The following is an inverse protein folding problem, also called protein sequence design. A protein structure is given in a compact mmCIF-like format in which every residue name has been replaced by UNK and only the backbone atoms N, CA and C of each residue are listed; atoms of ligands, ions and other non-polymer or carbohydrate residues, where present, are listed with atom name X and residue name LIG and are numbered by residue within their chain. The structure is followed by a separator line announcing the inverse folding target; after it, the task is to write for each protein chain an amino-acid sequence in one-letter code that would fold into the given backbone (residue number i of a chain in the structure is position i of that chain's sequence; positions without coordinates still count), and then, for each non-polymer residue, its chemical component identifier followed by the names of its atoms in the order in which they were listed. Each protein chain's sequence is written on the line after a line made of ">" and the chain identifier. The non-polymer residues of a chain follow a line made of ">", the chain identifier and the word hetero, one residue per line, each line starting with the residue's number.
data_IF_725768227522
#
_entry.id   IF_725768227522
#
_cell.length_a   1.000
_cell.length_b   1.000
_cell.length_c   1.000
_cell.angle_alpha   90.00
_cell.angle_beta   90.00
_cell.angle_gamma   90.00
#
_symmetry.space_group_name_H-M   'P 1'
#
loop_
_entity.id
_entity.type
_entity.pdbx_description
1 polymer ?
#
# COMPACT_ATOMS: atom_id res chain seq x y z
N UNK A 1 7.42 21.22 12.84
CA UNK A 1 7.55 20.98 11.15
C UNK A 1 9.00 21.92 10.60
N UNK A 2 9.76 21.70 9.66
CA UNK A 2 11.21 22.19 9.45
C UNK A 2 11.03 23.26 8.93
N UNK A 3 11.92 24.34 8.96
CA UNK A 3 11.83 25.70 8.08
C UNK A 3 11.87 25.53 6.76
N UNK A 4 12.63 24.48 6.24
CA UNK A 4 12.46 23.97 5.20
C UNK A 4 11.07 23.30 4.45
N UNK A 5 10.36 22.88 4.97
CA UNK A 5 9.08 22.43 4.65
C UNK A 5 8.02 23.90 4.71
N UNK A 6 8.14 24.71 6.02
CA UNK A 6 7.30 25.68 5.65
C UNK A 6 7.64 26.64 4.19
N UNK A 7 8.61 26.82 4.45
CA UNK A 7 9.18 26.98 2.78
C UNK A 7 8.62 27.27 1.75
N UNK A 8 8.91 25.46 1.50
CA UNK A 8 8.11 24.58 0.30
C UNK A 8 6.52 24.92 0.17
N UNK A 9 5.98 24.31 1.27
CA UNK A 9 4.55 24.64 1.29
C UNK A 9 4.41 26.28 0.37
N UNK A 10 4.91 27.21 1.37
CA UNK A 10 4.55 28.69 0.93
C UNK A 10 5.02 28.84 -0.37
N UNK A 11 6.03 27.96 -1.14
CA UNK A 11 6.16 27.97 -2.69
C UNK A 11 5.18 27.60 -3.25
N UNK A 12 4.78 26.56 -2.99
CA UNK A 12 3.07 25.83 -3.66
C UNK A 12 2.34 26.34 -3.63
N UNK A 13 1.85 26.98 -2.41
CA UNK A 13 0.83 28.11 -2.49
C UNK A 13 0.79 29.19 -3.20
N UNK A 14 2.32 30.02 -3.11
CA UNK A 14 2.05 31.00 -3.74
C UNK A 14 2.02 31.08 -5.82
N UNK A 15 2.11 29.27 -5.86
CA UNK A 15 1.97 29.51 -7.66
C UNK A 15 0.05 29.36 -7.92
N UNK A 16 -0.33 29.64 -7.12
CA UNK A 16 -2.05 30.33 -7.36
C UNK A 16 -2.75 29.02 -8.27
N UNK A 17 -1.98 27.92 -8.53
CA UNK A 17 -2.85 26.58 -8.79
C UNK A 17 -1.99 25.39 -8.75
N UNK A 18 -2.78 24.48 -9.08
CA UNK A 18 -2.15 23.16 -8.64
C UNK A 18 -1.55 22.51 -9.58
N UNK A 19 -0.32 21.82 -9.15
CA UNK A 19 0.57 21.36 -9.88
C UNK A 19 0.32 19.71 -10.71
N UNK A 20 0.38 19.99 -12.09
CA UNK A 20 0.35 18.59 -12.63
C UNK A 20 1.28 17.47 -12.18
N UNK A 21 1.60 16.23 -11.07
CA UNK A 21 2.54 15.42 -11.01
C UNK A 21 1.96 13.98 -11.10
N UNK A 22 2.78 13.55 -11.94
CA UNK A 22 2.81 12.00 -12.37
C UNK A 22 2.87 11.06 -11.06
N UNK A 23 4.39 11.43 -10.51
CA UNK A 23 4.80 10.54 -9.58
C UNK A 23 5.01 11.45 -8.05
N UNK A 24 4.93 11.29 -6.99
CA UNK A 24 5.36 12.05 -5.85
C UNK A 24 5.62 10.94 -5.09
N UNK A 25 6.75 11.15 -4.43
CA UNK A 25 8.55 10.68 -3.75
C UNK A 25 8.58 11.47 -2.80
N UNK A 26 8.37 11.16 -1.40
CA UNK A 26 8.02 11.43 -0.42
C UNK A 26 8.89 10.78 0.90
N UNK A 27 10.07 11.16 1.90
CA UNK A 27 10.56 10.52 3.00
C UNK A 27 9.49 11.65 4.14
N UNK A 28 8.25 11.00 4.54
CA UNK A 28 7.70 12.25 5.74
C UNK A 28 8.20 11.33 6.55
N UNK A 29 8.76 12.90 8.03
CA UNK A 29 8.88 12.65 9.41
C UNK A 29 7.63 12.25 10.39
N UNK A 30 6.75 13.37 9.60
CA UNK A 30 5.14 13.59 10.13
C UNK A 30 4.06 13.82 8.88
N UNK A 31 2.92 13.10 9.49
CA UNK A 31 1.76 12.92 8.57
C UNK A 31 1.53 15.22 7.74
N UNK A 32 1.81 15.62 9.09
CA UNK A 32 1.88 17.42 8.13
C UNK A 32 2.93 17.26 6.99
N UNK A 33 3.77 16.90 6.95
CA UNK A 33 4.78 16.75 5.94
C UNK A 33 3.72 16.37 4.26
N UNK A 34 2.96 15.40 4.48
CA UNK A 34 2.40 14.89 3.19
C UNK A 34 0.98 16.21 2.96
N UNK A 35 0.48 16.51 4.14
CA UNK A 35 -0.61 17.29 3.89
C UNK A 35 -0.20 18.85 3.68
N UNK A 36 1.69 19.62 4.21
CA UNK A 36 1.98 20.31 3.09
C UNK A 36 2.42 20.33 1.92
N UNK A 37 2.12 19.09 1.05
CA UNK A 37 2.58 18.86 -0.50
C UNK A 37 1.37 18.47 -1.34
N UNK A 38 0.74 17.39 -0.83
CA UNK A 38 -0.69 16.80 -1.14
C UNK A 38 -1.58 17.62 -2.15
N UNK A 39 -1.88 18.45 -1.10
CA UNK A 39 -3.66 19.39 -1.40
C UNK A 39 -3.01 20.40 -2.49
N UNK A 40 -1.39 20.43 -2.76
CA UNK A 40 -1.00 21.29 -3.97
C UNK A 40 -0.94 20.83 -5.46
N UNK A 41 -1.13 19.13 -5.65
CA UNK A 41 -0.99 18.55 -6.35
C UNK A 41 -2.36 18.53 -7.03
N UNK A 42 -2.45 18.71 -8.11
CA UNK A 42 -3.87 18.51 -8.77
C UNK A 42 -4.25 16.70 -9.18
N UNK A 43 -5.47 16.85 -8.51
CA UNK A 43 -6.15 15.32 -8.37
C UNK A 43 -6.43 14.66 -9.61
N UNK A 44 -6.02 13.77 -10.33
CA UNK A 44 -6.17 12.94 -11.22
C UNK A 44 -5.15 12.93 -12.51
N UNK A 45 -4.14 13.59 -11.49
CA UNK A 45 -2.64 13.28 -12.66
C UNK A 45 -1.59 12.62 -11.99
N UNK A 46 -1.96 12.19 -10.76
CA UNK A 46 -1.27 11.43 -9.52
C UNK A 46 -1.67 10.31 -9.74
N UNK A 47 -0.65 9.63 -10.35
CA UNK A 47 -0.79 7.88 -10.60
C UNK A 47 0.28 7.11 -9.45
N UNK A 48 1.20 7.63 -9.41
CA UNK A 48 2.25 6.75 -7.94
C UNK A 48 2.49 7.89 -6.67
N UNK A 49 2.29 7.56 -5.83
CA UNK A 49 2.65 7.79 -4.15
C UNK A 49 3.60 6.61 -4.18
N UNK A 50 4.57 7.06 -3.48
CA UNK A 50 5.92 6.62 -2.86
C UNK A 50 5.81 7.13 -1.65
N UNK A 51 6.10 6.47 -0.51
CA UNK A 51 6.45 6.84 0.85
C UNK A 51 7.33 6.07 1.64
N UNK A 52 8.32 6.42 2.19
CA UNK A 52 9.48 5.82 2.84
C UNK A 52 9.71 6.62 4.03
N UNK A 53 9.69 5.06 5.18
CA UNK A 53 9.93 5.60 6.65
C UNK A 53 11.22 6.83 6.44
N UNK A 54 12.18 6.11 5.97
CA UNK A 54 13.51 6.56 6.30
C UNK A 54 14.01 6.41 7.27
N UNK A 55 13.39 5.17 8.37
CA UNK A 55 14.21 5.12 9.65
C UNK A 55 13.62 5.82 10.65
N UNK A 56 12.86 7.08 10.62
CA UNK A 56 12.74 7.84 11.37
C UNK A 56 10.93 7.76 12.64
N UNK A 57 11.76 7.59 13.84
CA UNK A 57 10.42 7.09 14.10
C UNK A 57 9.97 8.72 15.02
N UNK A 58 8.62 8.61 13.85
CA UNK A 58 7.87 9.63 14.61
C UNK A 58 6.72 8.60 15.25
N UNK A 59 6.05 9.14 16.26
CA UNK A 59 5.03 8.46 16.38
C UNK A 59 3.78 8.69 15.57
N UNK A 60 3.98 8.12 14.59
CA UNK A 60 2.16 8.14 13.59
C UNK A 60 1.23 7.94 14.44
N UNK A 61 1.31 6.48 15.64
CA UNK A 61 0.62 6.37 16.19
C UNK A 61 -0.29 6.85 16.88
N UNK A 62 -0.26 8.10 17.90
CA UNK A 62 -0.67 9.00 18.64
C UNK A 62 -2.20 9.56 17.81
N UNK A 63 -3.41 9.49 18.99
CA UNK A 63 -4.60 9.74 18.18
C UNK A 63 -4.36 10.93 17.51
N UNK A 64 -3.80 11.86 17.56
CA UNK A 64 -3.38 13.42 16.77
C UNK A 64 -3.14 13.09 15.13
N UNK A 65 -2.15 11.77 14.81
CA UNK A 65 -1.54 11.54 13.63
C UNK A 65 -2.16 10.89 13.01
N UNK A 66 -3.08 9.98 13.64
CA UNK A 66 -3.61 8.41 13.23
C UNK A 66 -5.16 9.72 12.18
N UNK A 67 -5.83 10.75 13.07
CA UNK A 67 -6.50 11.50 12.14
C UNK A 67 -6.19 12.58 11.05
N UNK A 68 -4.86 12.71 11.07
CA UNK A 68 -3.67 13.46 9.72
C UNK A 68 -3.92 12.43 8.52
N UNK A 69 -3.79 11.11 9.44
CA UNK A 69 -3.18 9.88 8.46
C UNK A 69 -4.86 9.73 7.45
N UNK A 70 -5.70 10.00 8.23
CA UNK A 70 -7.14 9.78 7.93
C UNK A 70 -7.29 11.15 6.96
N UNK A 71 -6.87 11.98 7.45
CA UNK A 71 -7.45 13.29 6.58
C UNK A 71 -6.86 13.41 5.24
N UNK A 72 -4.92 12.63 4.97
CA UNK A 72 -4.91 12.05 3.63
C UNK A 72 -5.20 11.64 3.17
N UNK A 73 -5.96 10.19 3.55
CA UNK A 73 -6.47 9.34 2.98
C UNK A 73 -7.85 9.85 2.24
N UNK A 74 -8.50 10.71 2.68
CA UNK A 74 -9.63 11.50 2.49
C UNK A 74 -9.35 12.72 1.32
N UNK A 75 -7.79 12.81 1.00
CA UNK A 75 -7.73 14.06 -0.25
C UNK A 75 -7.65 13.50 -1.84
N UNK A 76 -8.37 14.20 -2.40
CA UNK A 76 -9.02 13.59 -3.87
C UNK A 76 -7.75 13.12 -4.97
N UNK A 77 -6.20 13.73 -4.60
CA UNK A 77 -5.07 13.31 -5.01
C UNK A 77 -4.87 12.18 -4.27
N UNK A 78 -5.08 11.98 -3.50
CA UNK A 78 -5.03 10.54 -2.93
C UNK A 78 -6.06 9.20 -3.52
N UNK A 79 -7.29 9.64 -3.47
CA UNK A 79 -8.12 8.55 -3.86
C UNK A 79 -8.14 8.20 -5.24
N UNK A 80 -7.26 9.17 -5.85
CA UNK A 80 -7.38 9.21 -7.58
C UNK A 80 -6.14 8.58 -8.18
N UNK A 81 -5.08 8.58 -7.10
CA UNK A 81 -3.90 7.74 -7.47
C UNK A 81 -3.90 6.17 -7.72
N UNK A 82 -3.51 5.44 -8.18
CA UNK A 82 -3.58 3.91 -8.73
C UNK A 82 -2.50 3.39 -8.12
N UNK A 83 -1.24 3.73 -7.78
CA UNK A 83 -0.30 2.81 -7.29
C UNK A 83 0.18 3.55 -5.58
N UNK A 84 0.43 2.83 -4.93
CA UNK A 84 1.05 3.07 -3.35
C UNK A 84 2.25 2.31 -3.30
N UNK A 85 3.16 2.67 -3.32
CA UNK A 85 4.55 2.26 -2.89
C UNK A 85 4.86 2.79 -1.32
N UNK A 86 5.28 1.60 -0.74
CA UNK A 86 5.90 1.64 1.31
C UNK A 86 6.51 0.96 1.36
N UNK A 87 8.01 1.87 1.72
CA UNK A 87 8.99 1.35 2.02
C UNK A 87 9.46 1.83 3.39
N UNK A 88 9.47 0.54 4.20
CA UNK A 88 8.75 0.14 5.85
C UNK A 88 8.30 0.98 6.37
N UNK A 89 7.21 1.67 5.38
CA UNK A 89 6.30 2.90 6.16
C UNK A 89 4.91 1.56 6.33
N UNK A 90 4.47 0.73 6.01
CA UNK A 90 3.69 0.11 6.10
C UNK A 90 2.59 0.42 7.67
N UNK A 91 3.15 0.28 8.57
CA UNK A 91 2.09 0.74 9.73
C UNK A 91 1.91 2.09 10.60
N UNK A 92 2.13 3.09 9.19
CA UNK A 92 1.93 4.69 9.19
C UNK A 92 0.46 4.61 8.92
N UNK A 93 -0.08 3.67 8.28
CA UNK A 93 -1.49 3.58 7.72
C UNK A 93 -2.29 2.66 8.66
N UNK A 94 -3.91 2.98 8.77
CA UNK A 94 -4.78 2.23 8.68
C UNK A 94 -5.10 1.03 7.94
N UNK A 95 -5.96 -0.28 8.41
CA UNK A 95 -6.39 -1.14 7.24
C UNK A 95 -6.99 -0.91 6.06
N UNK A 96 -7.51 0.42 5.85
CA UNK A 96 -8.49 0.89 5.02
C UNK A 96 -7.15 1.71 3.82
N UNK A 97 -6.49 1.72 4.08
CA UNK A 97 -5.50 1.58 2.70
C UNK A 97 -5.45 0.95 1.82
N UNK A 98 -5.51 -0.22 2.30
CA UNK A 98 -5.42 -1.18 1.35
C UNK A 98 -7.10 -1.65 0.13
N UNK A 99 -7.70 -0.75 0.21
CA UNK A 99 -9.07 -0.98 -0.14
C UNK A 99 -8.59 0.09 -1.23
N UNK A 100 -8.10 1.64 -1.45
CA UNK A 100 -8.06 2.63 -1.66
C UNK A 100 -6.80 2.72 -3.25
N UNK A 101 -6.18 1.64 -3.63
CA UNK A 101 -5.12 1.77 -4.59
C UNK A 101 -5.93 0.65 -5.72
N UNK A 102 -5.10 0.61 -6.61
CA UNK A 102 -5.00 -0.62 -7.90
C UNK A 102 -4.08 -1.73 -7.69
N UNK A 103 -2.91 -0.77 -7.43
CA UNK A 103 -1.25 -1.90 -7.00
C UNK A 103 -0.57 -1.25 -5.76
N UNK A 104 -0.06 -1.98 -5.47
CA UNK A 104 0.67 -1.54 -4.23
C UNK A 104 2.05 -2.59 -4.29
N UNK A 105 3.05 -2.00 -3.79
CA UNK A 105 4.64 -2.52 -3.57
C UNK A 105 4.81 -1.82 -2.25
N UNK A 106 4.98 -3.14 -1.33
CA UNK A 106 5.36 -2.96 0.01
C UNK A 106 6.53 -3.81 0.67
N UNK A 107 7.49 -2.87 1.02
CA UNK A 107 8.87 -3.39 1.58
C UNK A 107 8.38 -3.46 2.93
N UNK A 108 8.29 -4.47 3.84
CA UNK A 108 8.11 -4.67 5.33
C UNK A 108 9.89 -5.30 6.01
N UNK A 109 10.03 -4.64 7.03
CA UNK A 109 11.09 -5.18 8.00
C UNK A 109 10.65 -6.31 8.80
N UNK A 110 9.50 -6.42 8.82
CA UNK A 110 8.87 -7.84 9.29
C UNK A 110 7.84 -7.68 8.96
N UNK A 111 7.17 -9.22 8.28
CA UNK A 111 5.48 -9.45 8.64
C UNK A 111 5.27 -10.96 9.10
N UNK A 112 4.23 -10.81 10.18
CA UNK A 112 3.36 -11.86 10.22
C UNK A 112 2.58 -12.72 9.51
N UNK A 113 2.44 -13.75 9.24
CA UNK A 113 1.27 -14.51 9.02
C UNK A 113 -0.34 -14.14 9.19
N UNK A 114 -0.30 -13.68 10.57
CA UNK A 114 -1.75 -12.75 10.46
C UNK A 114 -2.02 -11.65 10.09
N UNK A 115 -0.92 -10.71 10.18
CA UNK A 115 -1.36 -9.21 9.28
C UNK A 115 -1.25 -9.97 8.06
N UNK A 116 -0.29 -10.89 7.18
CA UNK A 116 -0.16 -10.83 5.88
C UNK A 116 -1.95 -11.23 5.50
N UNK A 117 -2.29 -12.12 5.77
CA UNK A 117 -3.73 -12.85 6.29
C UNK A 117 -4.83 -11.49 5.99
N UNK A 118 -4.67 -10.54 7.18
CA UNK A 118 -5.70 -9.58 6.98
C UNK A 118 -5.41 -8.72 5.98
N UNK A 119 -4.20 -8.54 5.39
CA UNK A 119 -4.06 -8.00 3.98
C UNK A 119 -4.76 -8.43 2.98
N UNK A 120 -4.88 -9.45 2.87
CA UNK A 120 -4.96 -10.62 1.81
C UNK A 120 -7.01 -10.48 2.00
N UNK A 121 -7.78 -10.13 2.80
CA UNK A 121 -9.22 -10.13 3.52
C UNK A 121 -9.02 -9.03 2.71
N UNK A 122 -8.60 -7.71 3.40
CA UNK A 122 -8.56 -6.27 2.52
C UNK A 122 -8.46 -6.22 1.08
N UNK A 123 -7.68 -7.03 0.70
CA UNK A 123 -7.82 -6.64 -1.12
C UNK A 123 -8.70 -7.44 -1.81
N UNK A 124 -9.47 -8.37 -1.12
CA UNK A 124 -10.45 -9.67 -1.57
C UNK A 124 -11.70 -8.44 -1.54
N UNK A 125 -12.23 -7.81 -0.62
CA UNK A 125 -13.23 -6.40 -0.43
C UNK A 125 -13.00 -5.49 -1.33
N UNK A 126 -11.65 -5.29 -1.41
CA UNK A 126 -11.02 -4.02 -2.74
C UNK A 126 -12.17 -4.26 -4.01
N UNK A 127 -13.02 -3.26 -4.65
CA UNK A 127 -13.36 -3.68 -5.55
C UNK A 127 -12.87 -3.03 -6.65
N UNK A 128 -11.23 -2.52 -6.75
CA UNK A 128 -10.15 -1.93 -7.63
C UNK A 128 -8.88 -2.40 -7.61
N UNK A 129 -8.96 -3.60 -6.43
CA UNK A 129 -7.18 -4.23 -6.05
C UNK A 129 -7.38 -5.16 -7.35
N UNK A 130 -5.71 -4.98 -7.85
CA UNK A 130 -5.58 -5.62 -9.27
C UNK A 130 -3.75 -6.65 -8.60
N UNK A 131 -3.18 -5.98 -7.95
CA UNK A 131 -2.11 -6.48 -7.64
C UNK A 131 -1.51 -5.71 -6.67
N UNK A 132 -0.43 -6.69 -5.53
CA UNK A 132 0.21 -6.79 -4.92
C UNK A 132 1.92 -6.99 -4.69
N UNK A 133 2.94 -6.40 -4.99
CA UNK A 133 4.32 -7.09 -4.46
C UNK A 133 4.42 -7.18 -2.76
N UNK A 134 4.46 -8.12 -1.84
CA UNK A 134 5.49 -7.58 -0.88
C UNK A 134 6.95 -8.09 -0.92
N UNK A 135 7.92 -7.19 -0.50
CA UNK A 135 9.28 -7.62 -0.02
C UNK A 135 9.15 -7.73 1.26
N UNK A 136 9.80 -8.79 1.91
CA UNK A 136 9.98 -8.40 3.93
C UNK A 136 11.64 -9.11 3.43
N UNK A 137 12.26 -8.29 4.32
CA UNK A 137 13.67 -8.41 5.05
C UNK A 137 13.62 -10.23 5.44
N UNK A 138 14.28 -10.81 4.64
CA UNK A 138 14.86 -12.06 5.75
C UNK A 138 14.84 -13.03 4.75
N UNK A 139 15.18 -14.28 4.86
CA UNK A 139 15.58 -15.46 4.59
C UNK A 139 14.25 -16.76 4.44
N UNK A 140 13.37 -17.06 3.53
CA UNK A 140 12.34 -17.82 3.58
C UNK A 140 10.92 -17.51 4.50
N UNK A 141 10.04 -16.51 3.11
CA UNK A 141 8.55 -16.63 3.30
C UNK A 141 7.82 -17.61 2.99
N UNK A 142 7.77 -18.79 3.27
CA UNK A 142 7.01 -19.49 2.35
C UNK A 142 6.01 -19.88 3.47
N UNK A 143 6.33 -19.81 4.42
CA UNK A 143 5.23 -20.21 6.21
C UNK A 143 4.10 -18.77 6.22
N UNK A 144 4.69 -17.51 5.49
CA UNK A 144 3.49 -16.71 5.46
C UNK A 144 2.75 -16.51 5.01
N UNK A 145 2.48 -17.35 3.94
CA UNK A 145 1.15 -17.57 3.41
C UNK A 145 0.63 -18.97 3.60
N UNK A 146 1.05 -19.91 4.39
CA UNK A 146 0.96 -21.00 4.71
C UNK A 146 -0.38 -21.61 5.17
N UNK A 147 -1.50 -20.37 5.90
CA UNK A 147 -2.61 -20.78 6.29
C UNK A 147 -3.95 -20.00 5.21
N UNK A 148 -3.46 -19.51 4.15
CA UNK A 148 -4.01 -18.70 3.84
C UNK A 148 -4.43 -19.85 2.42
N UNK A 149 -6.19 -19.39 2.49
CA UNK A 149 -6.75 -19.90 1.53
C UNK A 149 -6.36 -21.69 1.61
N UNK A 150 -6.32 -22.27 -0.26
CA UNK A 150 -6.07 -23.49 -0.31
C UNK A 150 -4.85 -23.90 -1.12
N UNK A 151 -4.11 -24.52 -0.79
CA UNK A 151 -2.96 -24.84 -2.32
C UNK A 151 -3.51 -24.56 -3.96
N UNK A 152 -2.43 -24.01 -4.22
CA UNK A 152 -3.23 -23.49 -5.81
C UNK A 152 -2.26 -25.08 -6.64
N UNK A 153 -2.99 -25.22 -7.82
CA UNK A 153 -1.73 -26.03 -9.06
C UNK A 153 -0.87 -25.35 -9.23
N UNK A 154 0.24 -26.75 -10.14
CA UNK A 154 -0.08 -27.77 -9.43
C UNK A 154 0.57 -27.93 -8.32
N UNK A 155 0.27 -29.24 -7.83
CA UNK A 155 0.53 -29.70 -6.55
C UNK A 155 1.96 -30.06 -6.30
N UNK A 156 3.05 -29.76 -7.01
CA UNK A 156 4.27 -29.94 -6.82
C UNK A 156 4.82 -28.73 -6.05
N UNK A 157 4.20 -27.55 -6.06
CA UNK A 157 4.83 -26.18 -5.61
C UNK A 157 3.55 -25.86 -4.39
N UNK A 158 3.04 -26.72 -3.50
CA UNK A 158 2.39 -26.45 -2.93
C UNK A 158 2.68 -25.53 -1.66
N UNK A 159 3.81 -25.08 -1.26
CA UNK A 159 4.75 -24.32 -0.27
C UNK A 159 4.50 -22.84 -0.76
N UNK A 160 4.38 -22.95 -2.09
CA UNK A 160 4.52 -21.43 -2.80
C UNK A 160 3.37 -21.17 -3.39
N UNK A 161 2.48 -21.27 -3.90
CA UNK A 161 0.82 -21.23 -4.65
C UNK A 161 -0.14 -21.14 -3.44
N UNK A 162 -1.05 -20.14 -3.00
CA UNK A 162 -2.39 -20.37 -2.48
C UNK A 162 -3.18 -19.83 -2.75
N UNK A 163 -4.63 -20.32 -3.05
CA UNK A 163 -5.84 -19.53 -3.98
C UNK A 163 -6.64 -18.94 -2.60
N UNK A 164 -6.82 -18.19 -2.73
CA UNK A 164 -8.18 -17.57 -1.67
C UNK A 164 -9.13 -16.87 -2.14
N UNK A 165 -10.52 -17.58 -1.90
CA UNK A 165 -11.73 -17.59 -2.89
C UNK A 165 -12.61 -16.39 -2.91
N UNK A 166 -12.98 -15.35 -3.48
CA UNK A 166 -13.82 -14.57 -2.62
C UNK A 166 -15.02 -14.97 -3.16
N UNK A 167 -15.72 -14.63 -2.24
CA UNK A 167 -17.27 -15.01 -1.44
C UNK A 167 -17.94 -14.50 -2.94
N UNK A 168 -19.07 -15.02 -3.40
CA UNK A 168 -19.90 -14.59 -4.30
C UNK A 168 -19.50 -13.93 -5.72
N UNK A 169 -18.32 -14.43 -5.83
CA UNK A 169 -17.96 -13.97 -7.32
C UNK A 169 -16.74 -14.90 -7.84
N UNK A 170 -16.72 -15.05 -9.22
CA UNK A 170 -16.18 -15.12 -10.17
C UNK A 170 -14.50 -15.11 -9.66
N UNK A 171 -13.58 -14.10 -8.86
CA UNK A 171 -13.07 -14.24 -8.49
C UNK A 171 -12.39 -14.85 -7.29
N UNK A 172 -10.59 -14.75 -7.56
CA UNK A 172 -9.50 -15.55 -6.40
C UNK A 172 -8.73 -14.28 -6.61
N UNK A 173 -7.73 -14.44 -5.28
CA UNK A 173 -6.55 -13.84 -4.92
C UNK A 173 -5.47 -15.18 -5.34
N UNK A 174 -4.00 -14.87 -6.07
CA UNK A 174 -3.33 -15.64 -5.83
C UNK A 174 -1.88 -15.28 -5.47
N UNK A 175 -1.86 -15.76 -3.88
CA UNK A 175 -0.31 -15.64 -3.14
C UNK A 175 0.49 -16.56 -3.95
N UNK A 176 1.68 -16.14 -4.06
CA UNK A 176 3.15 -16.63 -5.42
C UNK A 176 4.13 -16.32 -3.92
N UNK A 177 4.94 -17.24 -3.66
CA UNK A 177 5.96 -17.03 -3.25
C UNK A 177 7.30 -17.36 -4.08
N UNK A 178 7.98 -16.11 -4.30
CA UNK A 178 9.58 -16.34 -5.32
C UNK A 178 10.54 -15.94 -5.34
N UNK A 179 11.60 -16.20 -4.76
CA UNK A 179 12.77 -15.06 -4.83
C UNK A 179 13.13 -14.33 -3.23
N UNK A 180 12.20 -14.34 -2.20
CA UNK A 180 11.88 -13.97 -1.42
C UNK A 180 10.92 -12.99 -1.24
N UNK A 181 10.01 -13.25 -2.46
CA UNK A 181 8.97 -12.11 -2.95
C UNK A 181 7.89 -12.47 -2.37
N UNK A 182 6.86 -12.00 -1.83
CA UNK A 182 5.51 -12.22 -2.38
C UNK A 182 3.90 -11.68 -2.87
N UNK A 183 3.94 -12.23 -4.13
CA UNK A 183 2.97 -11.74 -5.20
C UNK A 183 1.79 -11.68 -4.76
N UNK A 184 0.86 -10.91 -5.00
CA UNK A 184 -0.48 -11.21 -4.82
C UNK A 184 -1.44 -10.55 -6.54
N UNK A 185 -1.84 -11.66 -6.77
CA UNK A 185 -2.66 -11.66 -8.36
C UNK A 185 -4.03 -11.80 -8.03
N UNK A 186 -5.19 -10.18 -7.98
CA UNK A 186 -6.38 -10.72 -8.22
C UNK A 186 -6.77 -11.31 -9.49
N UNK A 187 -7.07 -12.28 -9.95
CA UNK A 187 -7.73 -13.05 -11.48
C UNK A 187 -9.50 -13.33 -11.08
N UNK A 188 -9.35 -13.81 -12.19
CA UNK A 188 -11.06 -14.60 -12.59
C UNK A 188 -10.71 -15.74 -12.72
N UNK A 189 -10.93 -16.56 -12.10
CA UNK A 189 -11.32 -18.31 -11.98
C UNK A 189 -11.75 -18.78 -13.53
N UNK A 190 -10.95 -19.86 -14.14
CA UNK A 190 -11.05 -20.04 -15.23
C UNK A 190 -11.96 -21.13 -15.01
N UNK A 191 -13.07 -21.14 -15.33
CA UNK A 191 -14.06 -21.80 -14.82
C UNK A 191 -13.65 -22.89 -16.35
N UNK A 192 -12.81 -24.11 -16.27
CA UNK A 192 -12.84 -25.60 -16.66
C UNK A 192 -14.33 -26.08 -16.32
#
# INVERSE_FOLDING_TARGET
>A
MSPFLTKFEYALRSLKHQIAVQTLMIRPEHPDHVLAILPYLRPGYLEDILIDDGRVKADWKSDENVRKVEQIMQLDQWKQAEELYLQESLDMFPDEVFVQFKKYWILALSLSENQLTRIGFMFAESPIFEHCEFVVEGHDNYHLISSIGVPGPPAGIYRRVRHLMIPNTDKLLIFKVSGGEIKIDKQTRDIQ
#
